data_IF_810168313650
#
_entry.id   IF_810168313650
#
_cell.length_a   1.000
_cell.length_b   1.000
_cell.length_c   1.000
_cell.angle_alpha   90.00
_cell.angle_beta   90.00
_cell.angle_gamma   90.00
#
_symmetry.space_group_name_H-M   'P 1'
#
loop_
_entity.id
_entity.type
_entity.pdbx_description
1 polymer ?
#
# COMPACT_ATOMS: atom_id res chain seq x y z
N UNK A 1 2.71 9.71 18.86
CA UNK A 1 4.19 8.08 18.52
C UNK A 1 4.26 7.57 17.57
N UNK A 2 4.80 6.88 16.50
CA UNK A 2 4.87 6.23 15.37
C UNK A 2 5.52 4.58 15.84
N UNK A 3 4.90 3.04 16.24
CA UNK A 3 5.18 2.23 16.40
C UNK A 3 6.42 1.87 15.07
N UNK A 4 7.81 1.22 16.23
CA UNK A 4 8.92 1.33 15.37
C UNK A 4 9.57 -0.27 16.08
N UNK A 5 10.14 -1.01 14.76
CA UNK A 5 10.60 -2.19 15.28
C UNK A 5 12.11 -2.75 14.57
N UNK A 6 12.87 -3.39 15.48
CA UNK A 6 14.65 -3.43 15.46
C UNK A 6 14.63 -4.21 14.40
N UNK A 7 13.96 -3.74 12.79
CA UNK A 7 14.16 -4.81 11.99
C UNK A 7 15.93 -4.61 10.78
N UNK A 8 16.18 -5.47 10.79
CA UNK A 8 17.45 -5.16 9.70
C UNK A 8 16.67 -5.26 7.80
N UNK A 9 16.88 -4.18 7.52
CA UNK A 9 16.49 -3.97 5.97
C UNK A 9 17.53 -4.58 4.88
N UNK A 10 17.05 -5.35 4.06
CA UNK A 10 17.80 -5.33 2.97
C UNK A 10 17.61 -4.46 1.50
N UNK A 11 18.27 -3.36 1.22
CA UNK A 11 17.64 -2.82 -0.03
C UNK A 11 18.22 -2.74 -1.00
N UNK A 12 17.89 -4.14 -1.23
CA UNK A 12 18.26 -4.64 -2.80
C UNK A 12 17.72 -6.59 -3.19
N UNK A 13 16.87 -6.07 -4.27
CA UNK A 13 16.07 -7.19 -5.15
C UNK A 13 16.56 -8.67 -4.26
N UNK A 14 15.83 -9.32 -3.94
CA UNK A 14 16.05 -11.19 -3.95
C UNK A 14 16.82 -11.34 -5.10
N UNK A 15 17.83 -12.11 -4.82
CA UNK A 15 18.04 -12.77 -6.10
C UNK A 15 17.62 -14.00 -6.92
N UNK A 16 16.61 -14.73 -6.61
CA UNK A 16 15.37 -15.42 -6.71
C UNK A 16 14.22 -15.23 -6.74
N UNK A 17 13.70 -13.63 -6.93
CA UNK A 17 12.67 -13.03 -6.64
C UNK A 17 12.11 -13.37 -8.21
N UNK A 18 11.23 -13.96 -8.21
CA UNK A 18 9.55 -13.58 -9.77
C UNK A 18 9.49 -12.77 -9.73
N UNK A 19 10.37 -11.29 -10.70
CA UNK A 19 9.78 -10.19 -11.23
C UNK A 19 8.86 -10.22 -12.39
N UNK A 20 6.96 -10.23 -12.40
CA UNK A 20 6.79 -10.33 -13.16
C UNK A 20 5.27 -10.07 -12.71
N UNK A 21 4.36 -8.77 -13.86
CA UNK A 21 2.80 -9.33 -13.45
C UNK A 21 1.71 -10.25 -13.33
N UNK A 22 0.84 -10.35 -13.06
CA UNK A 22 0.33 -12.06 -12.95
C UNK A 22 -0.40 -11.70 -14.02
N UNK A 23 -0.45 -12.88 -14.84
CA UNK A 23 -1.74 -13.44 -16.15
C UNK A 23 -3.07 -12.78 -15.88
N UNK A 24 -3.85 -12.57 -16.40
CA UNK A 24 -5.21 -12.02 -16.79
C UNK A 24 -5.96 -13.54 -15.82
N UNK A 25 -5.53 -14.37 -15.91
CA UNK A 25 -6.43 -15.94 -15.50
C UNK A 25 -5.57 -15.98 -14.02
N UNK A 26 -4.92 -15.73 -13.49
CA UNK A 26 -4.30 -15.40 -12.51
C UNK A 26 -4.49 -14.68 -11.37
N UNK A 27 -5.48 -14.00 -11.65
CA UNK A 27 -6.10 -12.69 -10.84
C UNK A 27 -7.48 -13.04 -10.58
N UNK A 28 -8.09 -13.14 -9.31
CA UNK A 28 -9.28 -13.37 -9.52
C UNK A 28 -9.97 -12.29 -9.13
N UNK A 29 -11.35 -11.90 -8.68
CA UNK A 29 -12.01 -11.21 -7.81
C UNK A 29 -11.61 -10.54 -6.55
N UNK A 30 -11.28 -12.27 -5.72
CA UNK A 30 -10.79 -11.95 -4.49
C UNK A 30 -9.60 -11.85 -4.02
N UNK A 31 -8.33 -11.49 -5.46
CA UNK A 31 -7.39 -11.06 -5.42
C UNK A 31 -6.34 -11.76 -6.09
N UNK A 32 -5.01 -11.98 -5.58
CA UNK A 32 -4.21 -12.78 -6.02
C UNK A 32 -2.91 -13.06 -4.94
N UNK A 33 -2.15 -13.99 -5.54
CA UNK A 33 -0.94 -14.54 -4.78
C UNK A 33 -1.32 -15.62 -3.50
N UNK A 34 -2.38 -16.02 -3.02
CA UNK A 34 -2.68 -16.70 -2.00
C UNK A 34 -3.71 -15.69 -1.36
N UNK A 35 -3.60 -14.51 -1.52
CA UNK A 35 -4.43 -13.82 -0.39
C UNK A 35 -5.94 -13.97 -1.10
N UNK A 36 -7.16 -13.87 -0.71
CA UNK A 36 -8.42 -14.26 -0.68
C UNK A 36 -9.33 -12.95 0.08
N UNK A 37 -10.50 -12.17 -0.64
CA UNK A 37 -10.93 -11.22 0.25
C UNK A 37 -10.44 -9.97 -0.36
N UNK A 38 -9.43 -9.84 -0.63
CA UNK A 38 -8.76 -8.64 -1.08
C UNK A 38 -9.51 -7.74 -2.40
N UNK A 39 -9.79 -6.50 -2.62
CA UNK A 39 -9.93 -5.69 -3.40
C UNK A 39 -8.70 -6.10 -4.18
N UNK A 40 -9.18 -5.52 -6.00
CA UNK A 40 -7.52 -4.75 -6.60
C UNK A 40 -7.71 -3.53 -6.89
N UNK A 41 -6.79 -2.61 -6.54
CA UNK A 41 -6.68 -1.65 -6.82
C UNK A 41 -6.02 -0.83 -8.18
N UNK A 42 -6.62 -1.47 -9.16
CA UNK A 42 -6.46 -0.99 -11.11
C UNK A 42 -6.31 0.08 -11.27
N UNK A 43 -5.53 0.89 -12.18
CA UNK A 43 -5.30 1.95 -13.09
C UNK A 43 -5.17 3.04 -12.53
N UNK A 44 -4.42 3.01 -11.20
CA UNK A 44 -4.14 4.43 -10.55
C UNK A 44 -3.38 5.54 -11.59
N UNK A 45 -4.21 6.36 -11.54
CA UNK A 45 -3.68 7.94 -11.89
C UNK A 45 -2.85 8.50 -11.61
N UNK A 46 -1.84 9.26 -11.75
CA UNK A 46 -0.88 10.22 -10.78
C UNK A 46 -1.42 10.87 -10.04
N UNK A 47 -2.41 11.52 -10.50
CA UNK A 47 -3.07 12.41 -9.32
C UNK A 47 -4.09 12.06 -8.13
N UNK A 48 -4.71 10.85 -8.86
CA UNK A 48 -5.00 9.64 -7.35
C UNK A 48 -4.16 9.36 -6.31
N UNK A 49 -2.75 9.04 -7.42
CA UNK A 49 -2.00 8.87 -5.96
C UNK A 49 -1.07 9.78 -5.08
N UNK A 50 -0.98 11.13 -6.33
CA UNK A 50 -0.24 12.42 -4.98
C UNK A 50 -1.77 12.30 -4.05
N UNK A 51 -2.65 12.47 -4.13
CA UNK A 51 -3.84 12.39 -3.85
C UNK A 51 -3.92 11.63 -2.34
N UNK A 52 -3.61 10.28 -2.62
CA UNK A 52 -3.30 9.14 -1.69
C UNK A 52 -2.20 9.55 -0.88
N UNK A 53 -1.38 9.63 -1.01
CA UNK A 53 0.00 9.59 -0.42
C UNK A 53 -0.13 11.22 0.40
N UNK A 54 -0.38 12.22 0.12
CA UNK A 54 -1.34 13.30 0.94
C UNK A 54 -1.53 12.95 1.69
N UNK A 55 -2.88 12.06 1.69
CA UNK A 55 -3.72 12.39 2.50
C UNK A 55 -3.35 11.13 3.88
N UNK A 56 -2.53 10.51 2.96
CA UNK A 56 -2.12 8.95 3.87
C UNK A 56 -1.10 9.51 5.38
N UNK A 57 -0.50 10.18 4.72
CA UNK A 57 0.62 11.22 5.19
C UNK A 57 0.19 12.01 6.35
N UNK A 58 -1.01 12.68 6.03
CA UNK A 58 -1.68 13.73 6.98
C UNK A 58 -2.20 13.08 8.46
N UNK A 59 -3.01 12.18 7.56
CA UNK A 59 -3.34 11.19 8.67
C UNK A 59 -2.30 10.46 10.05
N UNK A 60 -1.45 10.04 9.32
CA UNK A 60 -0.66 9.15 9.96
C UNK A 60 0.25 10.34 11.08
N UNK A 61 -0.03 11.64 10.42
CA UNK A 61 1.00 12.71 11.08
C UNK A 61 0.02 13.10 12.41
N UNK A 62 -1.93 13.28 12.25
CA UNK A 62 -2.85 13.55 13.14
C UNK A 62 -2.59 12.35 14.18
N UNK A 63 -2.79 11.11 13.86
CA UNK A 63 -2.32 9.68 14.59
C UNK A 63 -0.91 9.69 15.28
N UNK A 64 -0.47 10.14 15.30
CA UNK A 64 1.32 10.12 15.48
C UNK A 64 1.06 11.43 16.58
N UNK A 65 0.29 12.35 16.20
CA UNK A 65 0.49 13.68 17.39
C UNK A 65 -0.41 13.23 18.55
N UNK A 66 -1.47 12.72 18.11
CA UNK A 66 -2.29 12.20 19.51
C UNK A 66 -1.83 10.83 19.76
N UNK A 67 -1.11 9.90 19.74
CA UNK A 67 -1.10 8.64 20.64
C UNK A 67 0.25 8.56 21.51
N UNK A 68 0.31 8.44 22.56
CA UNK A 68 1.33 8.04 23.34
C UNK A 68 2.45 6.79 23.54
N UNK A 69 1.58 5.99 23.18
CA UNK A 69 1.47 4.44 22.73
C UNK A 69 1.46 3.73 21.98
N UNK A 70 2.17 2.34 21.40
CA UNK A 70 1.68 1.63 20.20
C UNK A 70 0.07 1.68 20.20
N UNK A 71 -0.29 0.85 21.26
CA UNK A 71 -1.51 0.88 21.52
C UNK A 71 -2.85 1.65 21.17
N UNK A 72 -2.60 3.04 21.94
CA UNK A 72 -3.33 4.43 20.81
C UNK A 72 -3.06 4.90 20.09
N UNK A 73 -2.11 4.24 19.30
CA UNK A 73 -1.54 4.82 17.52
C UNK A 73 -2.71 3.57 16.70
N UNK A 74 -2.77 2.49 17.04
CA UNK A 74 -3.38 1.42 16.89
C UNK A 74 -4.80 1.96 16.57
N UNK A 75 -5.29 1.82 18.12
CA UNK A 75 -6.58 2.25 18.26
C UNK A 75 -6.90 3.63 17.46
N UNK A 76 -6.40 4.43 17.70
CA UNK A 76 -6.97 5.97 17.01
C UNK A 76 -6.96 5.43 15.12
N UNK A 77 -6.06 4.87 14.66
CA UNK A 77 -5.29 4.90 13.75
C UNK A 77 -7.13 3.78 13.52
N UNK A 78 -7.33 2.56 13.94
CA UNK A 78 -8.15 1.87 13.41
C UNK A 78 -9.48 2.73 13.43
N UNK A 79 -9.57 3.58 13.98
CA UNK A 79 -10.91 4.14 14.42
C UNK A 79 -11.26 5.13 13.08
N UNK A 80 -9.92 6.00 12.57
CA UNK A 80 -10.28 6.59 11.72
C UNK A 80 -10.24 5.67 10.31
N UNK A 81 -9.73 4.69 10.32
CA UNK A 81 -10.03 3.51 9.40
C UNK A 81 -10.98 2.97 8.98
N UNK A 82 -11.80 2.80 9.79
CA UNK A 82 -13.01 1.97 9.89
C UNK A 82 -14.43 3.25 10.13
N UNK A 83 -14.36 4.28 10.61
CA UNK A 83 -15.14 5.25 10.40
C UNK A 83 -15.80 5.04 11.94
N UNK A 84 -14.72 4.37 13.04
CA UNK A 84 -15.58 4.36 14.18
C UNK A 84 -15.30 4.57 15.41
N UNK A 85 -15.93 5.61 16.06
CA UNK A 85 -15.00 6.15 17.18
C UNK A 85 -15.01 5.44 18.37
N UNK A 86 -16.43 4.46 18.40
CA UNK A 86 -15.73 3.25 19.24
C UNK A 86 -14.67 2.66 20.17
N UNK A 87 -13.79 2.77 18.75
CA UNK A 87 -12.54 2.36 18.74
C UNK A 87 -11.13 3.31 19.23
N UNK A 88 -11.94 4.46 19.55
CA UNK A 88 -10.93 5.31 20.47
C UNK A 88 -10.28 4.77 21.55
N UNK A 89 -8.76 5.59 22.20
CA UNK A 89 -8.78 5.40 23.24
C UNK A 89 -9.23 6.20 24.57
N UNK A 90 -10.05 4.97 25.89
CA UNK A 90 -11.02 5.69 26.34
C UNK A 90 -10.30 6.79 26.90
N UNK A 91 -11.12 7.89 27.22
CA UNK A 91 -10.52 9.38 27.45
C UNK A 91 -10.15 10.10 26.57
N UNK A 92 -10.02 9.82 24.81
CA UNK A 92 -9.35 10.76 23.90
C UNK A 92 -10.72 11.85 23.76
N UNK A 93 -11.81 11.66 23.49
CA UNK A 93 -13.01 12.86 23.26
C UNK A 93 -12.86 13.56 24.50
N UNK A 94 -12.89 13.02 25.45
CA UNK A 94 -12.71 14.76 26.75
C UNK A 94 -10.99 15.25 26.89
N UNK A 95 -9.75 14.23 25.93
CA UNK A 95 -8.52 15.23 26.20
C UNK A 95 -8.72 16.10 24.54
N UNK A 96 -9.44 15.90 23.33
CA UNK A 96 -9.29 16.24 22.85
C UNK A 96 -10.51 16.47 21.71
N UNK A 97 -11.56 17.24 22.18
CA UNK A 97 -12.59 17.18 21.95
C UNK A 97 -12.54 18.31 20.42
N UNK A 98 -11.66 19.29 20.38
CA UNK A 98 -12.20 19.94 19.04
C UNK A 98 -10.69 19.56 18.29
N UNK A 99 -10.40 18.08 18.01
CA UNK A 99 -9.06 17.44 17.10
C UNK A 99 -9.92 17.45 16.21
N UNK A 100 -9.05 17.27 14.91
CA UNK A 100 -9.28 16.97 13.67
C UNK A 100 -9.81 15.31 13.53
N UNK A 101 -9.05 14.58 14.28
CA UNK A 101 -9.39 13.09 14.48
C UNK A 101 -11.15 13.08 14.64
N UNK A 102 -11.28 13.98 15.52
CA UNK A 102 -12.90 13.71 16.29
C UNK A 102 -13.97 14.30 15.06
N UNK A 103 -13.45 15.44 14.50
CA UNK A 103 -14.17 15.97 13.33
C UNK A 103 -14.27 14.96 12.07
N UNK A 104 -13.42 14.24 11.50
CA UNK A 104 -13.64 13.24 10.61
C UNK A 104 -14.65 11.91 11.37
N UNK A 105 -14.47 11.48 12.23
CA UNK A 105 -15.23 10.56 12.97
C UNK A 105 -16.55 11.18 12.97
N UNK A 106 -16.85 12.52 13.58
CA UNK A 106 -17.81 12.89 13.51
C UNK A 106 -18.55 12.59 11.57
N UNK A 107 -18.49 13.33 11.02
CA UNK A 107 -18.18 13.44 9.55
C UNK A 107 -18.42 11.48 8.78
N UNK A 108 -18.05 10.61 9.37
CA UNK A 108 -17.73 9.30 9.01
C UNK A 108 -19.63 8.94 8.18
N UNK A 109 -20.05 8.77 9.18
CA UNK A 109 -21.23 8.20 9.13
C UNK A 109 -21.87 8.68 7.69
N UNK A 110 -21.38 10.13 6.94
CA UNK A 110 -22.38 10.44 5.77
C UNK A 110 -21.23 10.46 4.60
N UNK A 111 -20.09 10.14 4.67
CA UNK A 111 -19.25 9.90 3.57
C UNK A 111 -18.14 8.42 3.10
N UNK A 112 -17.63 8.15 2.46
CA UNK A 112 -16.55 7.17 2.00
C UNK A 112 -15.71 6.63 2.93
N UNK A 113 -15.67 5.67 3.33
CA UNK A 113 -14.21 5.59 4.66
C UNK A 113 -12.69 6.04 4.07
N UNK A 114 -12.20 6.51 4.86
CA UNK A 114 -11.09 7.35 5.08
C UNK A 114 -9.63 5.72 4.42
N UNK A 115 -9.26 6.95 2.96
CA UNK A 115 -8.48 5.90 2.32
C UNK A 115 -9.34 4.81 1.74
N UNK A 116 -10.06 4.96 1.63
CA UNK A 116 -11.48 3.58 1.16
C UNK A 116 -10.85 2.47 1.99
N UNK A 117 -10.65 1.99 3.79
CA UNK A 117 -10.56 1.34 4.09
C UNK A 117 -9.37 0.40 3.91
N UNK A 118 -8.60 1.39 3.57
CA UNK A 118 -7.07 1.09 3.51
C UNK A 118 -5.86 1.22 4.75
N UNK A 119 -5.11 0.64 5.29
CA UNK A 119 -4.68 0.88 6.28
C UNK A 119 -3.57 2.51 6.23
N UNK A 120 -3.95 3.02 7.37
CA UNK A 120 -3.35 4.43 7.26
C UNK A 120 -1.25 3.85 7.59
N UNK A 121 -0.72 4.91 6.71
CA UNK A 121 0.61 4.26 6.46
C UNK A 121 1.45 3.67 5.68
N UNK A 122 -0.11 3.22 4.70
CA UNK A 122 0.12 1.86 3.85
C UNK A 122 -0.11 2.00 2.65
N UNK A 123 -1.44 2.93 2.72
CA UNK A 123 -2.54 3.28 1.54
C UNK A 123 -1.62 4.01 0.39
N UNK A 124 -0.96 5.22 1.29
CA UNK A 124 0.22 6.00 -0.02
C UNK A 124 1.37 5.26 -1.11
N UNK A 125 1.20 4.43 -0.23
CA UNK A 125 2.90 3.49 -0.93
C UNK A 125 1.84 2.53 -1.62
N UNK A 126 0.47 2.19 -1.64
CA UNK A 126 -0.13 0.97 -2.02
C UNK A 126 -0.49 1.89 -3.52
N UNK A 127 -0.72 3.08 -3.38
CA UNK A 127 -1.24 3.78 -4.72
C UNK A 127 -0.32 4.66 -5.38
N UNK A 128 1.16 5.22 -5.01
CA UNK A 128 1.98 5.18 -5.24
C UNK A 128 2.69 3.82 -6.51
N UNK A 129 2.77 2.91 -6.22
CA UNK A 129 3.12 1.66 -6.40
C UNK A 129 2.08 0.86 -7.87
N UNK A 130 0.88 1.14 -7.92
CA UNK A 130 0.28 1.26 -8.99
C UNK A 130 0.10 1.92 -10.03
N UNK A 131 0.43 3.25 -9.37
CA UNK A 131 0.35 4.04 -10.53
C UNK A 131 2.10 4.46 -11.44
N UNK A 132 2.87 3.42 -11.14
CA UNK A 132 4.05 3.29 -12.18
C UNK A 132 4.01 1.89 -12.27
N UNK A 133 2.76 1.27 -12.59
CA UNK A 133 3.03 0.01 -13.42
C UNK A 133 2.61 -1.22 -12.50
N UNK A 134 2.78 -1.60 -10.97
CA UNK A 134 3.21 -1.92 -9.93
C UNK A 134 1.87 -2.41 -9.53
N UNK A 135 1.47 -3.90 -9.30
CA UNK A 135 0.59 -4.69 -8.26
C UNK A 135 0.14 -4.92 -7.25
N UNK A 136 -0.47 -4.15 -6.49
CA UNK A 136 0.07 -4.74 -4.92
C UNK A 136 -1.32 -6.10 -4.75
N UNK A 137 -1.11 -6.73 -4.02
CA UNK A 137 -1.89 -7.89 -3.45
C UNK A 137 -2.08 -8.06 -2.27
N UNK A 138 -1.49 -7.30 -0.89
CA UNK A 138 -1.81 -7.04 0.36
C UNK A 138 -0.81 -6.38 0.85
N UNK A 139 -1.28 -5.71 2.26
CA UNK A 139 -0.88 -5.16 2.45
C UNK A 139 -0.69 -4.78 4.35
N UNK A 140 -0.11 -4.73 4.91
CA UNK A 140 -0.09 -4.25 6.19
C UNK A 140 0.91 -3.68 6.92
N UNK A 141 0.16 -2.80 7.95
CA UNK A 141 0.91 -1.41 9.00
C UNK A 141 1.73 -2.06 9.70
N UNK A 142 1.69 -3.99 10.23
CA UNK A 142 2.31 -4.35 11.25
C UNK A 142 1.53 -3.84 12.79
N UNK A 143 0.21 -4.13 12.61
CA UNK A 143 -0.36 -4.48 13.98
C UNK A 143 -0.20 -5.03 14.99
N UNK A 144 0.01 -4.69 16.07
CA UNK A 144 0.17 -5.45 17.57
C UNK A 144 -0.43 -6.64 17.96
N UNK A 145 -1.88 -6.73 17.47
CA UNK A 145 -2.72 -8.39 17.43
C UNK A 145 -2.25 -9.23 17.14
N UNK A 146 -3.24 -9.77 17.77
CA UNK A 146 -2.89 -11.41 17.51
C UNK A 146 -3.43 -12.21 16.07
N UNK A 147 -4.29 -10.89 15.63
CA UNK A 147 -4.63 -10.98 13.91
C UNK A 147 -3.81 -10.83 13.08
N UNK A 148 -2.80 -9.83 13.01
CA UNK A 148 -2.35 -9.15 12.47
C UNK A 148 -0.95 -10.62 11.88
N UNK A 149 -0.53 -10.19 10.22
CA UNK A 149 -0.22 -11.13 9.54
C UNK A 149 1.04 -10.80 9.39
N UNK A 150 1.62 -10.25 9.70
CA UNK A 150 2.98 -9.45 9.92
C UNK A 150 3.08 -8.38 11.20
N UNK A 151 4.44 -8.18 12.10
CA UNK A 151 5.24 -7.98 12.80
C UNK A 151 5.31 -6.12 12.72
N UNK A 152 5.38 -5.64 11.47
CA UNK A 152 5.79 -5.00 10.83
C UNK A 152 5.17 -4.47 9.42
N UNK A 153 5.40 -3.60 9.06
CA UNK A 153 4.84 -2.81 7.29
C UNK A 153 5.50 -3.73 6.79
N UNK A 154 4.67 -3.90 5.48
CA UNK A 154 4.65 -4.74 4.84
C UNK A 154 3.70 -4.31 3.28
N UNK A 155 4.46 -4.42 2.35
CA UNK A 155 3.47 -4.60 0.84
C UNK A 155 3.92 -5.74 0.40
N UNK A 156 2.92 -6.67 -0.35
CA UNK A 156 3.12 -7.54 -1.29
C UNK A 156 3.19 -7.14 -2.95
N UNK A 157 4.24 -7.26 -3.81
CA UNK A 157 3.85 -6.45 -5.19
C UNK A 157 4.63 -7.24 -6.04
N UNK A 158 3.89 -7.29 -7.42
CA UNK A 158 4.13 -7.80 -8.51
C UNK A 158 4.60 -6.69 -9.10
N UNK A 159 5.59 -6.93 -9.68
CA UNK A 159 6.43 -5.54 -10.91
C UNK A 159 6.85 -6.57 -12.17
N UNK A 160 7.13 -5.36 -12.75
CA UNK A 160 8.40 -6.00 -14.12
C UNK A 160 9.75 -5.60 -13.48
N UNK A 161 10.55 -6.58 -14.10
CA UNK A 161 12.13 -6.57 -13.60
C UNK A 161 12.36 -4.62 -13.50
N UNK A 162 12.49 -4.28 -14.78
CA UNK A 162 12.82 -2.79 -14.91
C UNK A 162 12.03 -1.94 -14.02
N UNK A 163 10.87 -2.22 -13.55
CA UNK A 163 9.88 -1.13 -12.52
C UNK A 163 10.97 -1.66 -11.29
N UNK A 164 11.43 -2.75 -10.30
CA UNK A 164 11.85 -3.13 -9.62
C UNK A 164 13.21 -2.86 -9.67
N UNK A 165 13.95 -2.58 -10.41
CA UNK A 165 15.76 -2.18 -10.25
C UNK A 165 15.46 -0.44 -10.13
N UNK A 166 14.13 0.05 -11.29
CA UNK A 166 13.93 1.47 -10.70
C UNK A 166 13.86 1.67 -9.28
N UNK A 167 13.12 1.23 -8.69
CA UNK A 167 12.45 1.24 -7.02
C UNK A 167 13.81 0.95 -6.24
N UNK A 168 14.44 0.09 -6.65
CA UNK A 168 16.09 -0.51 -5.16
C UNK A 168 16.59 0.97 -4.45
N UNK A 169 16.85 2.53 -5.64
CA UNK A 169 17.43 3.59 -4.91
C UNK A 169 16.60 3.91 -3.65
N UNK A 170 14.98 3.99 -4.32
CA UNK A 170 14.24 4.96 -3.64
C UNK A 170 13.72 4.10 -1.85
N UNK A 171 13.80 2.68 -2.03
CA UNK A 171 13.57 1.40 -1.24
C UNK A 171 14.80 1.78 -0.27
N UNK A 172 16.21 1.99 -0.67
CA UNK A 172 16.94 2.30 0.21
C UNK A 172 16.99 3.29 0.51
N UNK A 173 16.72 4.60 0.33
CA UNK A 173 16.53 6.29 1.03
C UNK A 173 15.82 6.11 1.85
N UNK A 174 14.32 5.01 1.59
CA UNK A 174 13.66 5.30 2.84
C UNK A 174 13.95 4.38 3.80
N UNK A 175 14.89 3.61 3.74
CA UNK A 175 15.02 2.71 4.55
C UNK A 175 14.43 1.81 4.90
N UNK A 176 13.92 0.76 3.47
CA UNK A 176 12.73 0.05 3.33
C UNK A 176 13.95 -1.51 2.66
N UNK A 177 13.15 -2.10 2.73
CA UNK A 177 14.18 -3.23 2.03
C UNK A 177 13.12 -4.57 1.04
N UNK A 178 13.73 -4.90 0.35
CA UNK A 178 13.25 -5.86 0.04
C UNK A 178 13.42 -7.01 0.27
N UNK A 179 12.25 -8.18 0.24
CA UNK A 179 11.60 -9.53 0.52
C UNK A 179 11.33 -10.28 -0.54
N UNK A 180 11.74 -11.59 -0.60
CA UNK A 180 11.33 -12.77 -1.23
C UNK A 180 9.78 -13.02 -1.14
N UNK A 181 8.93 -13.55 -1.80
CA UNK A 181 7.75 -13.92 -1.73
C UNK A 181 7.55 -14.73 -2.94
N UNK A 182 7.77 -15.11 -2.98
CA UNK A 182 8.06 -16.19 -4.59
C UNK A 182 7.19 -17.19 -3.88
N UNK A 183 7.55 -17.74 -2.94
CA UNK A 183 6.19 -18.85 -2.70
C UNK A 183 5.01 -18.73 -2.52
N UNK A 184 4.11 -17.33 -2.66
CA UNK A 184 2.97 -16.63 -2.87
C UNK A 184 2.79 -16.26 -4.36
N UNK A 185 3.48 -16.66 -5.09
CA UNK A 185 3.18 -16.25 -6.72
C UNK A 185 4.40 -15.46 -6.85
N UNK A 186 4.49 -14.64 -8.10
CA UNK A 186 5.32 -13.66 -8.61
C UNK A 186 5.41 -12.34 -7.68
N UNK A 187 5.28 -12.62 -6.23
CA UNK A 187 5.55 -11.59 -5.40
C UNK A 187 6.90 -11.33 -5.19
N UNK A 188 7.21 -9.96 -4.76
CA UNK A 188 8.12 -9.64 -3.69
C UNK A 188 7.61 -8.68 -2.59
N UNK A 189 8.12 -8.86 -1.57
CA UNK A 189 7.67 -7.33 -0.29
C UNK A 189 8.60 -6.61 -0.39
N UNK A 190 7.93 -5.22 -0.25
CA UNK A 190 8.24 -3.94 0.39
C UNK A 190 8.05 -4.28 1.92
N UNK A 191 9.30 -3.97 2.48
CA UNK A 191 8.64 -4.05 4.10
C UNK A 191 9.34 -3.29 4.85
N UNK A 192 9.69 -2.36 5.77
CA UNK A 192 9.63 -1.52 6.77
C UNK A 192 9.86 -1.51 8.10
N UNK A 193 11.01 -0.81 8.80
CA UNK A 193 11.13 -0.59 10.31
C UNK A 193 9.28 -0.23 11.17
N UNK A 194 9.18 0.62 10.07
CA UNK A 194 7.96 1.63 10.33
C UNK A 194 7.08 2.16 9.23
N UNK A 195 5.68 2.28 9.89
CA UNK A 195 5.08 3.06 8.51
C UNK A 195 5.05 4.28 8.15
N UNK A 196 6.15 5.07 8.80
CA UNK A 196 7.04 6.52 8.31
C UNK A 196 7.88 6.09 7.17
N UNK A 197 8.61 4.84 7.42
CA UNK A 197 9.65 4.78 6.37
C UNK A 197 8.91 4.32 4.63
N UNK A 198 7.45 3.83 4.81
CA UNK A 198 7.00 3.18 3.73
C UNK A 198 5.65 4.48 3.34
N UNK A 199 5.80 5.46 4.01
CA UNK A 199 4.75 7.13 3.86
C UNK A 199 6.18 7.72 2.91
N UNK A 200 7.61 7.32 3.43
CA UNK A 200 8.24 8.29 2.66
C UNK A 200 9.37 7.54 1.52
N UNK A 201 8.85 6.52 1.81
CA UNK A 201 9.09 5.66 0.32
C UNK A 201 7.95 6.15 -1.04
N UNK A 202 6.71 6.00 -0.20
CA UNK A 202 5.50 7.03 -1.50
C UNK A 202 5.70 7.59 -1.83
N UNK A 203 6.44 9.12 -0.71
CA UNK A 203 7.02 10.06 -1.63
C UNK A 203 7.76 10.13 -2.12
N UNK A 204 9.02 9.76 -2.35
CA UNK A 204 9.91 9.31 -3.18
C UNK A 204 9.48 9.15 -4.68
N UNK A 205 8.45 7.61 -4.74
CA UNK A 205 8.34 7.54 -5.90
C UNK A 205 7.56 8.47 -6.61
N UNK A 206 6.65 9.26 -6.13
CA UNK A 206 6.07 10.63 -6.11
C UNK A 206 6.53 11.59 -6.83
N UNK A 207 7.92 11.53 -6.36
CA UNK A 207 8.72 13.01 -6.52
C UNK A 207 9.69 12.58 -7.99
N UNK A 208 9.46 11.38 -8.05
CA UNK A 208 10.08 10.81 -9.10
C UNK A 208 9.33 10.03 -10.72
N UNK A 209 8.48 9.96 -10.53
CA UNK A 209 6.93 9.40 -11.41
C UNK A 209 7.43 9.82 -12.77
N UNK A 210 7.37 10.46 -12.92
CA UNK A 210 8.04 11.02 -14.64
C UNK A 210 8.81 10.19 -15.18
N UNK A 211 10.22 9.91 -14.02
CA UNK A 211 10.87 8.74 -14.51
C UNK A 211 11.02 7.38 -14.55
N UNK A 212 9.66 7.56 -14.26
CA UNK A 212 9.54 5.23 -14.32
C UNK A 212 9.56 5.00 -15.53
N UNK A 213 9.84 3.39 -15.79
CA UNK A 213 10.12 3.33 -16.45
C UNK A 213 8.62 2.63 -17.22
N UNK A 214 8.53 2.39 -18.60
CA UNK A 214 7.25 2.51 -19.03
C UNK A 214 6.35 1.31 -18.41
N UNK A 215 5.18 1.67 -18.65
CA UNK A 215 4.03 0.26 -17.88
C UNK A 215 4.02 -0.82 -19.17
N UNK A 216 4.09 -1.79 -18.72
CA UNK A 216 4.09 -2.75 -19.58
C UNK A 216 2.23 -3.35 -19.54
N UNK A 217 1.63 -3.66 -20.42
CA UNK A 217 0.20 -3.93 -20.27
C UNK A 217 0.76 -5.94 -20.39
N UNK A 218 -0.44 -6.25 -19.16
CA UNK A 218 -0.27 -7.56 -19.09
C UNK A 218 -0.60 -8.65 -20.39
N UNK A 219 -0.01 -9.37 -20.15
CA UNK A 219 0.38 -10.06 -21.43
C UNK A 219 -0.92 -10.96 -21.82
N UNK A 220 -2.01 -10.59 -22.66
CA UNK A 220 -3.54 -10.68 -22.78
C UNK A 220 -3.44 -12.50 -22.70
N UNK A 221 -2.60 -12.80 -23.19
CA UNK A 221 -2.88 -14.04 -23.64
C UNK A 221 -3.26 -14.52 -24.93
N UNK A 222 -3.91 -13.35 -26.20
CA UNK A 222 -4.96 -13.69 -27.01
C UNK A 222 -3.46 -13.90 -28.04
N UNK A 223 -3.61 -15.04 -28.69
CA UNK A 223 -2.96 -15.12 -30.41
C UNK A 223 -3.38 -13.94 -30.95
N UNK A 224 -2.62 -12.64 -31.67
CA UNK A 224 -2.38 -12.50 -32.74
C UNK A 224 -3.59 -12.80 -33.44
N UNK A 225 -4.91 -12.47 -33.51
CA UNK A 225 -5.76 -12.55 -34.21
C UNK A 225 -5.34 -11.92 -36.39
N UNK A 226 -4.90 -12.58 -36.99
CA UNK A 226 -4.41 -12.09 -37.84
C UNK A 226 -5.90 -11.66 -38.66
N UNK A 227 -6.10 -10.29 -39.10
CA UNK A 227 -7.20 -9.72 -39.55
C UNK A 227 -7.06 -9.53 -41.08
N UNK A 228 -6.12 -10.87 -41.47
CA UNK A 228 -6.40 -10.60 -43.12
C UNK A 228 -7.56 -11.64 -43.90
N UNK A 229 -8.54 -10.84 -43.79
CA UNK A 229 -10.18 -11.31 -44.07
C UNK A 229 -10.94 -9.92 -44.40
N UNK A 230 -11.00 -9.52 -45.68
CA UNK A 230 -11.45 -8.76 -45.94
C UNK A 230 -13.10 -9.43 -45.93
N UNK A 231 -14.34 -8.69 -45.53
CA UNK A 231 -15.36 -8.93 -45.63
C UNK A 231 -16.24 -8.84 -47.33
N UNK A 232 -16.29 -9.84 -47.66
CA UNK A 232 -16.99 -10.47 -49.48
C UNK A 232 -18.56 -10.14 -49.05
N UNK A 233 -19.13 -9.13 -48.71
CA UNK A 233 -20.88 -8.72 -49.51
C UNK A 233 -21.67 -8.89 -48.27
#
# INVERSE_FOLDING_TARGET
MIPFVDLEVKPYLPAKAVLRLPAEDEVSEDGFGYFHDMWLIGNVSRAEADQMVEEDRHLLSLVSESANTPIEFEAIASALENGDPENLPAGFSQRSPDSEIATILEEADDIEPVLGCLEIGVAGLIYALNSIGGMTAASCRGHSSDQAWSDHPVVFLACEPDLAEWLVPFVRDAGCGFGDASSRGPLVTIYAPSVRNTVELARLIMARWDDHPPRRTRDTGAPAVDSGQEPLW
#
